data_IF_497947084201
#
_entry.id   IF_497947084201
#
_cell.length_a   1.000
_cell.length_b   1.000
_cell.length_c   1.000
_cell.angle_alpha   90.00
_cell.angle_beta   90.00
_cell.angle_gamma   90.00
#
_symmetry.space_group_name_H-M   'P 1'
#
loop_
_entity.id
_entity.type
_entity.pdbx_description
1 polymer ?
#
# COMPACT_ATOMS: atom_id res chain seq x y z
N UNK A 1 -26.15 -4.96 -16.50
CA UNK A 1 -25.80 -3.36 -16.41
C UNK A 1 -24.96 -3.07 -17.21
N UNK A 2 -24.89 -1.78 -17.87
CA UNK A 2 -23.86 -1.10 -18.18
C UNK A 2 -23.89 0.44 -17.72
N UNK A 3 -22.96 1.59 -17.35
CA UNK A 3 -22.13 2.09 -16.61
C UNK A 3 -21.03 3.03 -16.92
N UNK A 4 -21.22 4.17 -16.21
CA UNK A 4 -19.74 4.61 -16.63
C UNK A 4 -18.43 3.98 -16.04
N UNK A 5 -17.55 4.15 -16.38
CA UNK A 5 -16.47 3.78 -16.65
C UNK A 5 -15.93 1.95 -16.86
N UNK A 6 -16.75 1.97 -18.07
CA UNK A 6 -16.88 0.85 -18.89
C UNK A 6 -17.77 -0.48 -18.16
N UNK A 7 -18.30 0.27 -17.03
CA UNK A 7 -18.93 -0.51 -16.23
C UNK A 7 -19.78 -2.23 -17.08
N UNK A 8 -19.79 -3.12 -16.73
CA UNK A 8 -20.49 -3.72 -17.82
C UNK A 8 -20.92 -4.73 -16.88
N UNK A 9 -22.04 -5.33 -16.00
CA UNK A 9 -22.50 -6.38 -15.45
C UNK A 9 -23.61 -7.35 -15.78
N UNK A 10 -23.40 -8.58 -15.85
CA UNK A 10 -24.55 -9.77 -16.65
C UNK A 10 -24.50 -10.18 -15.28
N UNK A 11 -25.75 -10.79 -15.05
CA UNK A 11 -26.02 -12.14 -14.62
C UNK A 11 -27.06 -12.95 -15.01
N UNK A 12 -27.29 -14.20 -14.48
CA UNK A 12 -28.03 -14.91 -14.42
C UNK A 12 -28.24 -16.16 -13.72
N UNK A 13 -29.62 -16.08 -13.69
CA UNK A 13 -30.29 -17.32 -12.69
C UNK A 13 -31.20 -18.49 -13.42
N UNK A 14 -30.94 -19.57 -13.07
CA UNK A 14 -31.93 -20.97 -13.48
C UNK A 14 -32.16 -21.62 -12.16
N UNK A 15 -33.34 -22.47 -12.15
CA UNK A 15 -33.68 -23.06 -11.09
C UNK A 15 -34.88 -24.00 -12.03
N UNK A 16 -34.81 -25.13 -11.44
CA UNK A 16 -36.10 -26.12 -11.98
C UNK A 16 -35.96 -27.35 -11.15
N UNK A 17 -37.27 -28.08 -11.06
CA UNK A 17 -37.32 -29.10 -10.01
C UNK A 17 -38.24 -30.06 -10.65
N UNK A 18 -38.04 -31.16 -10.41
CA UNK A 18 -38.49 -32.70 -11.39
C UNK A 18 -39.26 -32.95 -10.53
N UNK A 19 -40.26 -33.70 -10.90
CA UNK A 19 -41.11 -34.84 -9.97
C UNK A 19 -40.75 -36.08 -10.52
N UNK A 20 -41.22 -37.18 -9.31
CA UNK A 20 -41.58 -38.28 -10.21
C UNK A 20 -42.99 -39.08 -10.75
N UNK A 21 -43.84 -40.07 -11.51
CA UNK A 21 -45.08 -40.02 -12.67
C UNK A 21 -45.80 -40.02 -10.86
N UNK A 22 -45.47 -39.83 -9.46
CA UNK A 22 -46.48 -39.94 -8.65
C UNK A 22 -46.80 -37.96 -8.00
N UNK A 23 -46.00 -37.27 -8.56
CA UNK A 23 -45.70 -35.68 -8.44
C UNK A 23 -44.95 -35.36 -7.26
N UNK A 24 -44.15 -35.97 -6.81
CA UNK A 24 -43.33 -36.12 -5.38
C UNK A 24 -42.55 -35.30 -5.96
N UNK A 25 -41.72 -35.01 -5.80
CA UNK A 25 -40.24 -33.66 -6.05
C UNK A 25 -39.08 -35.12 -5.68
N UNK A 26 -38.17 -35.37 -6.54
CA UNK A 26 -36.99 -35.76 -6.03
C UNK A 26 -36.06 -35.28 -6.68
N UNK A 27 -35.74 -34.57 -7.30
CA UNK A 27 -34.72 -33.45 -7.81
C UNK A 27 -34.60 -31.81 -8.31
N UNK A 28 -33.79 -31.74 -7.96
CA UNK A 28 -34.17 -29.90 -8.07
C UNK A 28 -32.33 -29.11 -8.19
N UNK A 29 -32.17 -28.55 -9.04
CA UNK A 29 -31.27 -27.60 -9.54
C UNK A 29 -31.41 -25.82 -8.73
N UNK A 30 -30.34 -25.63 -8.82
CA UNK A 30 -30.08 -23.90 -8.81
C UNK A 30 -28.86 -23.41 -9.26
N UNK A 31 -28.48 -22.57 -10.27
CA UNK A 31 -27.44 -21.83 -10.86
C UNK A 31 -27.80 -20.67 -10.74
N UNK A 32 -26.45 -19.90 -10.64
CA UNK A 32 -26.31 -18.46 -10.65
C UNK A 32 -25.22 -18.37 -11.25
N UNK A 33 -25.58 -17.30 -11.97
CA UNK A 33 -23.72 -16.93 -12.52
C UNK A 33 -23.85 -15.46 -12.58
N UNK A 34 -22.92 -14.77 -12.21
CA UNK A 34 -22.88 -13.30 -12.30
C UNK A 34 -21.27 -13.11 -12.64
N UNK A 35 -20.82 -12.19 -13.84
CA UNK A 35 -19.57 -11.47 -14.27
C UNK A 35 -20.00 -9.78 -14.43
N UNK A 36 -19.35 -9.81 -13.50
CA UNK A 36 -18.60 -8.00 -13.56
C UNK A 36 -17.54 -7.65 -14.08
N UNK A 37 -17.48 -6.07 -14.89
CA UNK A 37 -15.87 -5.22 -14.84
C UNK A 37 -16.13 -4.15 -15.07
N UNK A 38 -14.66 -3.31 -14.87
CA UNK A 38 -15.16 -1.69 -14.90
C UNK A 38 -13.81 -1.62 -14.91
N UNK A 39 -13.50 -0.34 -14.70
CA UNK A 39 -12.41 0.62 -14.90
C UNK A 39 -12.29 1.23 -13.11
N UNK A 40 -11.47 1.12 -12.54
CA UNK A 40 -11.69 1.34 -11.12
C UNK A 40 -11.45 2.63 -10.94
N UNK A 41 -11.39 3.43 -9.63
CA UNK A 41 -10.80 4.76 -9.63
C UNK A 41 -9.47 4.96 -9.21
N UNK A 42 -8.39 5.82 -10.11
CA UNK A 42 -7.26 5.74 -10.45
C UNK A 42 -7.03 6.61 -8.75
N UNK A 43 -6.10 6.52 -7.97
CA UNK A 43 -5.70 7.46 -7.26
C UNK A 43 -4.85 8.35 -7.62
N UNK A 44 -4.19 9.74 -7.08
CA UNK A 44 -4.01 10.34 -7.82
C UNK A 44 -3.61 11.55 -6.91
N UNK A 45 -3.96 11.17 -5.78
CA UNK A 45 -3.66 12.27 -4.28
C UNK A 45 -2.22 12.49 -4.02
N UNK A 46 -1.65 13.92 -4.54
CA UNK A 46 -0.44 13.84 -4.41
C UNK A 46 0.01 14.85 -3.29
N UNK A 47 -1.24 14.85 -2.03
CA UNK A 47 -0.77 15.75 -1.13
C UNK A 47 0.05 14.84 -0.02
N UNK A 48 0.56 15.70 1.01
CA UNK A 48 1.88 15.00 1.49
C UNK A 48 1.27 14.19 2.67
N UNK A 49 1.28 12.56 2.83
CA UNK A 49 0.85 12.20 4.16
C UNK A 49 0.84 12.71 5.76
N UNK A 50 -0.65 12.81 6.50
CA UNK A 50 -0.40 13.35 7.65
C UNK A 50 0.61 12.97 8.69
N UNK A 51 0.55 14.21 8.78
CA UNK A 51 1.91 14.78 10.14
C UNK A 51 3.41 14.17 9.59
N UNK A 52 3.32 14.20 8.06
CA UNK A 52 4.49 13.71 7.52
C UNK A 52 5.03 15.64 7.18
N UNK A 53 6.37 15.62 6.81
CA UNK A 53 6.83 17.08 5.82
C UNK A 53 5.64 17.52 4.48
N UNK A 54 5.71 18.95 4.60
CA UNK A 54 5.00 19.60 3.85
C UNK A 54 4.81 19.21 2.41
N UNK A 55 4.03 19.37 1.40
CA UNK A 55 4.45 19.22 0.15
C UNK A 55 5.54 19.83 -0.95
N UNK A 56 5.79 21.43 -0.03
CA UNK A 56 6.42 22.22 -0.72
C UNK A 56 7.95 22.14 -0.24
N UNK A 57 8.33 21.13 0.42
CA UNK A 57 9.69 20.47 1.05
C UNK A 57 10.78 20.42 -0.47
N UNK A 58 11.51 21.24 -0.41
CA UNK A 58 12.61 21.15 -1.36
C UNK A 58 13.42 19.90 -1.76
N UNK A 59 13.27 19.14 -0.71
CA UNK A 59 14.26 17.60 -0.52
C UNK A 59 13.14 17.11 -0.61
N UNK A 60 11.73 16.68 -1.75
CA UNK A 60 10.77 15.99 -1.68
C UNK A 60 10.14 16.13 -0.62
N UNK A 61 9.47 14.90 -0.58
CA UNK A 61 8.00 14.68 0.67
C UNK A 61 7.10 12.87 0.35
N UNK A 62 6.99 12.68 1.39
CA UNK A 62 6.35 11.45 1.37
C UNK A 62 4.83 12.16 0.84
N UNK A 63 3.64 11.20 -0.80
CA UNK A 63 2.63 11.66 -0.94
C UNK A 63 1.95 10.38 -1.01
N UNK A 64 0.79 10.59 -0.16
CA UNK A 64 -0.20 9.86 -0.20
C UNK A 64 -1.06 8.49 -1.25
N UNK A 65 -0.91 9.01 -2.40
CA UNK A 65 -0.83 7.56 -3.53
C UNK A 65 0.54 7.93 -4.34
N UNK A 66 1.72 8.02 -3.71
CA UNK A 66 2.64 7.49 -3.95
C UNK A 66 3.72 6.80 -3.42
N UNK A 67 4.15 5.89 -4.22
CA UNK A 67 5.11 4.76 -3.14
C UNK A 67 6.54 4.64 -3.07
N UNK A 68 7.02 4.08 -2.09
CA UNK A 68 8.32 4.15 -2.27
C UNK A 68 9.36 5.59 -2.00
N UNK A 69 8.54 6.13 -1.39
CA UNK A 69 9.00 7.45 -1.11
C UNK A 69 8.74 7.94 0.38
N UNK A 70 8.68 7.22 1.45
CA UNK A 70 8.20 6.66 2.80
C UNK A 70 9.17 6.67 3.37
N UNK A 71 9.84 7.04 4.84
CA UNK A 71 10.53 7.30 5.61
C UNK A 71 10.71 6.02 6.66
N UNK A 72 11.14 4.68 5.76
CA UNK A 72 11.17 3.04 6.21
C UNK A 72 12.32 3.41 6.94
N UNK A 73 13.56 3.77 6.82
CA UNK A 73 14.64 3.35 7.46
C UNK A 73 14.91 4.69 9.04
N UNK A 74 13.91 5.22 9.38
CA UNK A 74 13.39 6.34 10.17
C UNK A 74 14.35 6.98 10.33
N UNK A 75 14.71 8.02 10.75
CA UNK A 75 15.33 9.96 10.56
C UNK A 75 17.17 9.38 9.71
N UNK A 76 16.81 8.66 8.90
CA UNK A 76 17.95 8.55 7.88
C UNK A 76 18.16 9.54 6.17
N UNK A 77 16.60 9.93 6.64
CA UNK A 77 16.33 10.87 5.34
C UNK A 77 16.61 12.38 6.15
N UNK A 78 16.36 12.61 7.71
CA UNK A 78 16.29 13.66 8.17
C UNK A 78 17.90 14.18 9.33
N UNK A 79 18.48 14.86 8.43
CA UNK A 79 20.18 15.43 8.97
C UNK A 79 19.80 15.79 10.56
N UNK A 80 18.78 16.65 10.78
CA UNK A 80 18.37 17.89 11.83
C UNK A 80 18.30 16.72 13.02
N UNK A 81 17.51 15.76 13.05
CA UNK A 81 17.36 15.01 13.94
C UNK A 81 18.55 14.15 15.06
N UNK A 82 20.19 14.31 13.91
CA UNK A 82 21.24 13.70 14.59
C UNK A 82 21.81 14.99 14.57
N UNK A 83 21.92 15.11 16.43
CA UNK A 83 22.27 16.05 16.82
C UNK A 83 23.88 16.54 17.16
N UNK A 84 24.92 15.89 16.60
CA UNK A 84 25.97 16.28 16.76
C UNK A 84 27.07 16.22 16.15
N UNK A 85 26.66 16.31 14.40
CA UNK A 85 27.78 15.85 13.48
C UNK A 85 27.09 17.12 12.30
N UNK A 86 25.69 16.49 12.17
CA UNK A 86 25.30 16.92 10.49
C UNK A 86 25.25 18.25 10.10
N UNK A 87 24.79 19.30 10.65
CA UNK A 87 24.24 20.68 10.46
C UNK A 87 25.79 21.07 10.45
N UNK A 88 27.02 20.61 10.67
CA UNK A 88 27.69 21.27 10.13
C UNK A 88 28.44 20.66 8.76
N UNK A 89 28.11 19.49 8.62
CA UNK A 89 28.61 18.90 7.12
C UNK A 89 27.70 19.45 6.24
N UNK A 90 26.47 18.89 6.43
CA UNK A 90 25.08 19.14 5.73
C UNK A 90 24.68 20.38 5.68
N UNK A 91 25.01 21.60 5.69
CA UNK A 91 24.04 22.77 5.88
C UNK A 91 22.73 23.05 4.86
N UNK A 92 21.87 23.32 5.08
CA UNK A 92 20.66 23.58 4.71
C UNK A 92 19.86 22.05 3.98
N UNK A 93 20.97 21.30 4.70
CA UNK A 93 19.68 20.09 3.88
C UNK A 93 18.91 19.12 5.42
N UNK A 94 17.62 19.56 5.14
CA UNK A 94 17.00 19.06 5.92
C UNK A 94 16.00 18.16 5.51
N UNK A 95 14.73 17.22 5.90
CA UNK A 95 14.67 16.22 5.53
C UNK A 95 13.90 16.35 4.16
N UNK A 96 14.85 14.84 3.59
CA UNK A 96 14.86 14.90 2.00
C UNK A 96 14.30 13.33 1.87
N UNK A 97 13.24 12.82 0.76
CA UNK A 97 12.99 11.91 0.54
C UNK A 97 12.96 11.46 -1.12
N UNK A 98 13.49 10.04 -1.32
CA UNK A 98 13.59 9.22 -2.51
C UNK A 98 12.47 9.83 -3.22
N UNK A 99 12.23 9.84 -4.57
CA UNK A 99 10.95 10.19 -5.40
C UNK A 99 10.71 8.37 -5.44
N UNK A 100 9.23 8.40 -5.29
CA UNK A 100 8.46 6.88 -5.20
C UNK A 100 7.86 6.87 -6.90
N UNK A 101 6.78 5.96 -6.86
CA UNK A 101 6.22 4.90 -8.04
C UNK A 101 5.15 5.99 -7.79
N UNK A 102 4.02 6.49 -8.84
CA UNK A 102 2.99 7.03 -8.87
C UNK A 102 2.02 5.76 -8.75
N UNK A 103 0.55 5.18 -7.91
CA UNK A 103 0.25 4.50 -7.85
C UNK A 103 -0.45 4.12 -9.09
N UNK A 104 -1.08 4.68 -10.04
CA UNK A 104 -0.99 4.47 -11.44
C UNK A 104 -0.30 4.04 -12.57
N UNK A 105 0.84 3.66 -11.94
CA UNK A 105 2.05 2.98 -12.82
C UNK A 105 2.53 1.68 -12.44
N UNK A 106 1.81 1.02 -11.28
CA UNK A 106 2.07 -0.21 -10.41
C UNK A 106 0.91 -0.87 -9.95
N UNK A 107 -0.56 -0.31 -10.21
CA UNK A 107 -1.49 -0.79 -9.58
C UNK A 107 -2.00 -1.18 -10.91
N UNK A 108 -3.19 -2.32 -11.31
CA UNK A 108 -4.03 -2.74 -12.21
C UNK A 108 -5.47 -2.21 -11.74
N UNK A 109 -6.27 -1.51 -12.26
CA UNK A 109 -7.34 -1.13 -12.03
C UNK A 109 -8.14 -1.59 -12.73
N UNK A 110 -8.09 -2.59 -13.82
CA UNK A 110 -9.27 -2.94 -14.53
C UNK A 110 -9.90 -4.56 -13.52
N UNK A 111 -10.81 -4.07 -12.79
CA UNK A 111 -12.02 -4.72 -11.89
C UNK A 111 -12.32 -5.55 -12.76
N UNK A 112 -12.76 -6.80 -12.07
CA UNK A 112 -13.12 -7.95 -12.47
C UNK A 112 -14.06 -8.80 -11.75
N UNK A 113 -14.83 -9.34 -11.59
CA UNK A 113 -15.69 -10.10 -10.55
C UNK A 113 -16.54 -11.43 -11.64
N UNK A 114 -16.19 -12.63 -11.35
CA UNK A 114 -16.90 -14.02 -11.90
C UNK A 114 -17.75 -14.72 -10.37
N UNK A 115 -18.47 -14.46 -10.87
CA UNK A 115 -19.36 -15.71 -9.60
C UNK A 115 -20.18 -16.53 -10.10
N UNK A 116 -20.02 -17.58 -9.89
CA UNK A 116 -20.47 -19.15 -10.11
C UNK A 116 -21.51 -20.09 -9.00
N UNK A 117 -22.11 -20.26 -8.98
CA UNK A 117 -22.90 -20.95 -7.79
C UNK A 117 -24.12 -21.96 -8.04
N UNK A 118 -23.29 -23.14 -8.06
CA UNK A 118 -24.71 -24.09 -7.67
C UNK A 118 -25.12 -24.76 -6.45
N UNK A 119 -26.10 -25.08 -6.69
CA UNK A 119 -26.84 -25.69 -5.67
C UNK A 119 -28.06 -27.29 -6.07
N UNK A 120 -27.46 -28.15 -6.11
CA UNK A 120 -27.76 -29.73 -6.41
C UNK A 120 -28.80 -30.30 -5.41
N UNK A 121 -30.04 -30.62 -5.63
CA UNK A 121 -31.05 -31.46 -4.28
C UNK A 121 -31.56 -32.65 -4.98
N UNK A 122 -31.56 -33.79 -3.63
CA UNK A 122 -31.65 -34.90 -4.50
C UNK A 122 -33.16 -35.52 -3.14
N UNK A 123 -34.04 -35.95 -3.48
CA UNK A 123 -34.32 -36.69 -2.43
C UNK A 123 -34.23 -37.78 -2.36
N UNK A 124 -33.69 -38.46 -1.36
CA UNK A 124 -33.75 -39.79 -1.07
C UNK A 124 -34.37 -40.63 -0.47
N UNK A 125 -35.59 -40.08 0.22
CA UNK A 125 -36.60 -40.12 0.60
C UNK A 125 -37.90 -38.93 0.61
N UNK A 126 -39.03 -39.10 0.80
CA UNK A 126 -39.72 -37.64 0.90
C UNK A 126 -39.23 -36.83 2.08
N UNK A 127 -38.82 -37.28 3.38
CA UNK A 127 -38.07 -36.45 4.38
C UNK A 127 -37.02 -36.64 4.48
N UNK A 128 -36.25 -36.99 3.65
CA UNK A 128 -34.29 -37.23 3.54
C UNK A 128 -33.94 -36.62 2.08
N UNK A 129 -32.85 -35.56 2.14
CA UNK A 129 -32.61 -34.96 1.10
C UNK A 129 -31.23 -34.95 1.53
N UNK A 130 -30.72 -35.19 0.21
CA UNK A 130 -29.39 -34.88 0.06
C UNK A 130 -28.84 -33.52 -0.85
N UNK A 131 -28.24 -32.42 -0.22
CA UNK A 131 -27.86 -31.14 -1.12
C UNK A 131 -25.98 -30.78 -1.05
N UNK A 132 -25.67 -31.06 -1.92
CA UNK A 132 -24.59 -30.58 -2.94
C UNK A 132 -24.63 -29.40 -3.62
N UNK A 133 -23.76 -28.31 -3.07
CA UNK A 133 -23.72 -26.93 -3.24
C UNK A 133 -22.29 -26.24 -3.01
N UNK A 134 -21.92 -25.99 -4.36
CA UNK A 134 -20.59 -25.04 -4.79
C UNK A 134 -20.46 -23.94 -4.98
N UNK A 135 -19.78 -23.10 -4.29
CA UNK A 135 -19.38 -21.74 -5.11
C UNK A 135 -18.33 -21.35 -5.35
N UNK A 136 -18.36 -20.87 -6.25
CA UNK A 136 -17.08 -19.99 -7.33
C UNK A 136 -16.59 -18.62 -6.78
N UNK A 137 -15.80 -17.85 -6.72
CA UNK A 137 -15.40 -16.60 -7.09
C UNK A 137 -13.84 -16.49 -7.86
N UNK A 138 -13.96 -15.64 -8.33
CA UNK A 138 -12.47 -14.89 -9.12
C UNK A 138 -12.72 -13.38 -8.80
N UNK A 139 -11.82 -12.79 -8.76
CA UNK A 139 -11.68 -11.15 -9.43
C UNK A 139 -10.39 -10.45 -8.97
N UNK A 140 -10.49 -9.36 -9.62
CA UNK A 140 -9.10 -8.66 -9.42
C UNK A 140 -10.07 -7.06 -9.27
N UNK A 141 -9.32 -6.49 -8.14
CA UNK A 141 -9.25 -4.92 -7.15
C UNK A 141 -8.63 -4.49 -6.69
N UNK A 142 -8.66 -3.28 -6.76
CA UNK A 142 -7.79 -2.33 -5.92
C UNK A 142 -8.36 -2.70 -4.18
N UNK A 143 -7.51 -2.62 -3.49
CA UNK A 143 -8.11 -2.43 -2.16
C UNK A 143 -7.30 -1.63 -0.88
N UNK A 144 -7.57 -1.08 0.19
CA UNK A 144 -7.26 -0.06 0.74
C UNK A 144 -7.03 -0.83 2.16
N UNK A 145 -5.86 -1.39 2.83
CA UNK A 145 -5.77 -2.09 4.13
C UNK A 145 -4.92 -1.01 5.19
N UNK A 146 -4.14 -1.74 5.68
CA UNK A 146 -2.63 -0.87 6.36
C UNK A 146 -2.13 -0.19 5.25
N UNK A 147 -1.36 -1.23 4.18
CA UNK A 147 -1.14 -0.92 2.76
C UNK A 147 -2.48 -0.94 1.44
N UNK A 148 -1.54 -0.38 0.65
CA UNK A 148 -2.53 -0.08 -0.70
C UNK A 148 -2.19 -1.75 -1.57
N UNK A 149 -3.10 -2.68 -1.80
CA UNK A 149 -3.41 -4.03 -2.24
C UNK A 149 -4.07 -4.22 -3.65
N UNK A 150 -3.09 -4.52 -4.97
CA UNK A 150 -3.77 -5.17 -5.74
C UNK A 150 -4.02 -6.22 -5.55
N UNK A 151 -5.16 -6.86 -5.38
CA UNK A 151 -5.80 -8.23 -5.11
C UNK A 151 -6.26 -8.45 -6.72
N UNK A 152 -5.30 -9.67 -7.26
CA UNK A 152 -5.23 -9.88 -8.91
C UNK A 152 -5.60 -11.58 -8.83
N UNK A 153 -6.67 -11.53 -9.70
CA UNK A 153 -7.06 -13.08 -10.11
C UNK A 153 -6.94 -13.86 -8.80
N UNK A 154 -7.38 -13.31 -7.20
CA UNK A 154 -7.66 -14.05 -6.55
C UNK A 154 -8.97 -15.05 -6.70
N UNK A 155 -9.04 -16.39 -5.89
CA UNK A 155 -9.98 -17.71 -6.40
C UNK A 155 -10.39 -17.85 -4.69
N UNK A 156 -11.62 -18.03 -4.91
CA UNK A 156 -11.98 -18.66 -3.51
C UNK A 156 -13.27 -20.14 -4.50
N UNK A 157 -12.89 -20.95 -3.59
CA UNK A 157 -13.64 -22.39 -3.81
C UNK A 157 -14.52 -22.52 -2.35
N UNK A 158 -15.47 -22.79 -2.42
CA UNK A 158 -16.45 -23.27 -1.01
C UNK A 158 -16.90 -24.31 -1.80
N UNK A 159 -16.95 -25.55 -1.53
CA UNK A 159 -18.02 -26.80 -1.43
C UNK A 159 -18.94 -27.41 -0.27
N UNK A 160 -20.05 -27.77 -0.01
CA UNK A 160 -20.81 -28.51 0.69
C UNK A 160 -21.35 -29.33 0.39
N UNK A 161 -21.54 -30.25 1.29
CA UNK A 161 -22.55 -31.59 1.42
C UNK A 161 -23.15 -31.83 2.38
N UNK A 162 -24.35 -32.03 2.19
CA UNK A 162 -25.82 -32.21 3.45
C UNK A 162 -26.67 -33.21 3.36
N UNK A 163 -26.38 -33.88 4.16
CA UNK A 163 -27.62 -34.82 4.09
C UNK A 163 -28.53 -34.28 5.99
N UNK A 164 -29.84 -33.90 5.11
CA UNK A 164 -31.21 -33.85 6.24
C UNK A 164 -32.18 -35.08 6.13
N UNK A 165 -32.88 -35.13 7.35
CA UNK A 165 -34.07 -35.50 7.34
C UNK A 165 -34.70 -34.16 8.20
N UNK A 166 -36.21 -33.61 7.15
CA UNK A 166 -36.81 -32.84 8.07
C UNK A 166 -37.60 -33.05 9.49
N UNK A 167 -37.38 -32.74 10.31
CA UNK A 167 -37.69 -32.15 11.84
C UNK A 167 -37.07 -32.84 12.67
N UNK A 168 -35.53 -34.13 12.04
CA UNK A 168 -35.21 -34.84 12.91
C UNK A 168 -33.39 -34.72 13.42
N UNK A 169 -32.72 -34.55 12.07
CA UNK A 169 -31.16 -34.35 11.73
C UNK A 169 -30.89 -33.43 10.49
N UNK A 170 -29.53 -33.24 10.53
CA UNK A 170 -28.54 -32.59 9.79
C UNK A 170 -27.55 -33.43 9.99
N UNK A 171 -26.28 -33.50 9.05
CA UNK A 171 -24.76 -33.58 8.64
C UNK A 171 -24.55 -33.02 8.06
N UNK A 172 -23.72 -32.23 7.90
CA UNK A 172 -23.12 -31.14 7.04
C UNK A 172 -21.73 -31.56 7.06
N UNK A 173 -20.58 -30.94 5.72
CA UNK A 173 -19.42 -31.45 5.47
C UNK A 173 -19.42 -30.26 4.27
N UNK A 174 -18.13 -29.07 4.70
CA UNK A 174 -17.84 -28.32 3.82
C UNK A 174 -16.25 -28.29 3.69
N UNK A 175 -15.86 -27.67 2.47
CA UNK A 175 -14.76 -27.23 2.67
C UNK A 175 -14.57 -26.41 1.55
N UNK A 176 -13.65 -25.04 2.51
CA UNK A 176 -13.66 -23.65 1.57
C UNK A 176 -11.96 -23.92 1.11
N UNK A 177 -11.27 -23.47 -0.05
CA UNK A 177 -10.38 -23.51 -0.88
C UNK A 177 -9.89 -22.17 -0.95
N UNK A 178 -8.84 -21.10 -0.79
CA UNK A 178 -8.87 -19.80 -1.24
C UNK A 178 -7.28 -19.80 -1.73
N UNK A 179 -7.01 -18.70 -3.09
CA UNK A 179 -5.63 -18.72 -3.82
C UNK A 179 -5.94 -16.91 -3.47
N UNK A 180 -4.89 -16.57 -3.66
CA UNK A 180 -4.26 -15.10 -3.56
C UNK A 180 -3.83 -14.64 -5.09
N UNK A 181 -3.98 -15.66 -5.65
CA UNK A 181 -4.05 -15.39 -7.21
C UNK A 181 -2.27 -14.68 -7.31
N UNK A 182 -2.22 -13.35 -8.54
CA UNK A 182 -1.25 -12.43 -8.63
C UNK A 182 -1.03 -11.34 -7.64
N UNK A 183 -1.52 -11.51 -6.35
CA UNK A 183 -2.30 -10.41 -5.58
C UNK A 183 -0.79 -9.63 -5.00
N UNK A 184 -0.66 -8.26 -5.06
CA UNK A 184 0.84 -7.74 -4.36
C UNK A 184 0.13 -6.61 -3.42
N UNK A 185 1.16 -6.42 -2.89
CA UNK A 185 1.32 -5.12 -1.95
C UNK A 185 1.84 -3.93 -3.00
N UNK A 186 1.53 -2.67 -3.12
CA UNK A 186 1.98 -1.61 -3.70
C UNK A 186 3.03 -1.42 -3.42
N UNK A 187 2.84 -0.65 -1.99
CA UNK A 187 4.16 0.45 -1.15
C UNK A 187 4.89 -0.74 -1.10
N UNK A 188 5.35 -1.96 -0.84
CA UNK A 188 6.18 -2.66 -0.90
C UNK A 188 6.50 -3.48 -2.57
N UNK A 189 5.98 -3.58 -3.33
CA UNK A 189 6.63 -3.13 -4.22
C UNK A 189 7.39 -2.53 -5.28
N UNK A 190 6.97 -1.12 -4.54
CA UNK A 190 7.53 0.09 -4.84
C UNK A 190 8.64 0.43 -4.32
N UNK A 191 9.02 -0.13 -3.12
CA UNK A 191 10.40 -0.29 -2.42
C UNK A 191 11.23 -0.88 -2.97
N UNK A 192 10.59 -2.42 -3.53
CA UNK A 192 11.77 -3.54 -4.03
C UNK A 192 11.76 -3.00 -5.71
N UNK A 193 11.07 -2.36 -6.36
CA UNK A 193 11.59 -1.99 -7.50
C UNK A 193 12.61 -1.14 -7.44
N UNK A 194 12.71 0.01 -6.42
CA UNK A 194 13.79 1.01 -6.08
C UNK A 194 14.58 0.64 -5.64
N UNK A 195 15.26 -0.77 -4.75
CA UNK A 195 16.47 -1.85 -4.20
C UNK A 195 16.85 -2.25 -5.70
N UNK A 196 15.86 -2.40 -6.79
CA UNK A 196 16.29 -3.66 -8.11
C UNK A 196 16.83 -2.46 -8.57
N UNK A 197 16.35 -1.56 -8.71
CA UNK A 197 16.59 -0.53 -9.86
C UNK A 197 17.85 0.17 -9.73
N UNK A 198 17.89 0.10 -8.61
CA UNK A 198 19.47 1.53 -8.53
C UNK A 198 20.33 0.65 -7.22
N UNK A 199 19.97 1.51 -6.13
CA UNK A 199 20.82 1.09 -4.54
C UNK A 199 19.88 0.57 -3.67
N UNK A 200 20.04 0.28 -3.23
CA UNK A 200 19.48 0.00 -1.38
C UNK A 200 18.56 1.93 -0.72
N UNK A 201 17.97 1.57 0.00
CA UNK A 201 17.38 2.65 0.36
C UNK A 201 18.29 3.86 1.25
N UNK A 202 19.38 3.08 2.09
CA UNK A 202 20.00 3.32 2.95
C UNK A 202 21.34 3.76 2.02
N UNK A 203 21.44 3.37 1.07
CA UNK A 203 22.94 3.38 0.35
C UNK A 203 22.12 5.07 -0.70
N UNK A 204 21.10 4.88 -0.96
CA UNK A 204 20.62 6.15 -1.81
C UNK A 204 20.80 7.27 -0.90
N UNK A 205 20.06 7.35 0.61
CA UNK A 205 20.75 7.93 1.48
C UNK A 205 21.71 9.04 1.75
N UNK A 206 23.02 7.90 1.96
CA UNK A 206 24.01 8.25 1.92
C UNK A 206 24.78 8.77 0.36
N UNK A 207 24.18 8.04 -0.41
CA UNK A 207 24.87 9.24 -1.80
C UNK A 207 24.71 10.68 -1.53
N UNK A 208 23.06 10.58 -1.47
CA UNK A 208 22.49 12.11 -1.53
C UNK A 208 22.74 13.36 -0.32
N UNK A 209 23.51 12.61 0.50
CA UNK A 209 23.91 13.11 1.86
C UNK A 209 25.81 13.47 1.42
N UNK A 210 26.07 12.91 0.63
CA UNK A 210 27.53 12.82 0.28
C UNK A 210 27.59 14.00 -1.09
N UNK A 211 26.80 13.49 -2.00
CA UNK A 211 26.64 14.31 -2.81
C UNK A 211 26.08 16.06 -2.68
N UNK A 212 25.23 16.34 -1.63
CA UNK A 212 25.36 17.77 -1.15
C UNK A 212 26.40 18.18 -0.56
N UNK A 213 26.76 17.49 0.65
CA UNK A 213 28.45 17.70 1.09
C UNK A 213 29.54 18.22 0.49
N UNK A 214 29.63 17.24 -1.08
CA UNK A 214 30.44 17.90 -1.83
C UNK A 214 30.03 18.92 -2.40
N UNK A 215 29.11 19.30 -3.19
CA UNK A 215 28.72 19.97 -3.92
C UNK A 215 28.18 21.60 -3.07
N UNK A 216 27.44 21.72 -1.98
CA UNK A 216 26.84 22.27 -1.40
C UNK A 216 27.78 22.77 0.30
N UNK A 217 29.00 22.37 0.10
CA UNK A 217 29.91 22.46 1.69
C UNK A 217 30.40 23.92 1.95
N UNK A 218 30.66 24.23 2.71
CA UNK A 218 31.26 25.36 3.34
C UNK A 218 32.07 26.20 2.48
N UNK A 219 32.99 25.30 1.64
CA UNK A 219 34.08 25.74 0.86
C UNK A 219 33.07 26.62 -0.50
N UNK A 220 32.34 25.48 -0.57
CA UNK A 220 31.27 26.21 -1.74
C UNK A 220 30.34 27.28 -1.85
N UNK A 221 29.95 27.53 -0.13
CA UNK A 221 29.26 29.10 0.12
C UNK A 221 30.63 29.66 0.64
N UNK A 222 31.82 29.40 1.02
CA UNK A 222 32.85 30.91 1.17
C UNK A 222 32.49 31.05 2.96
N UNK A 223 31.56 29.71 3.70
CA UNK A 223 31.50 30.30 5.19
C UNK A 223 32.26 29.91 6.05
N UNK A 224 32.77 30.30 6.70
CA UNK A 224 33.28 29.88 8.09
C UNK A 224 32.65 28.65 9.18
N UNK A 225 33.09 27.62 9.59
CA UNK A 225 32.17 26.79 10.28
C UNK A 225 32.64 27.65 11.90
N UNK A 226 30.79 27.19 12.52
CA UNK A 226 31.07 27.82 14.00
C UNK A 226 32.18 27.09 14.60
N UNK A 227 33.14 27.88 15.32
CA UNK A 227 33.85 27.26 16.46
C UNK A 227 33.13 26.77 17.78
N UNK A 228 33.85 25.39 17.61
CA UNK A 228 32.59 24.64 18.70
C UNK A 228 33.39 24.45 20.52
N UNK A 229 33.02 25.04 21.11
CA UNK A 229 34.45 25.04 22.53
C UNK A 229 33.85 24.04 23.47
N UNK A 230 33.82 23.35 23.99
CA UNK A 230 33.47 22.68 24.76
C UNK A 230 34.09 22.84 26.38
N UNK A 231 33.27 23.35 27.31
CA UNK A 231 33.22 23.98 28.32
C UNK A 231 33.48 22.45 29.39
N UNK A 232 34.61 22.35 29.74
CA UNK A 232 34.33 21.33 30.88
C UNK A 232 33.95 21.43 32.49
N UNK A 233 33.57 22.49 32.53
CA UNK A 233 33.30 22.78 34.14
C UNK A 233 31.36 22.73 34.14
N UNK A 234 31.19 23.28 32.88
CA UNK A 234 29.51 23.43 32.85
C UNK A 234 28.84 22.27 32.19
N UNK A 235 30.06 21.38 31.60
CA UNK A 235 29.81 20.12 30.62
C UNK A 235 28.53 21.13 29.51
N UNK A 236 28.93 22.26 29.03
CA UNK A 236 28.01 22.92 27.90
C UNK A 236 28.75 22.99 26.42
N UNK A 237 28.95 23.05 25.42
CA UNK A 237 28.72 23.37 24.20
C UNK A 237 28.88 24.92 24.16
N UNK A 238 29.60 25.65 23.51
CA UNK A 238 29.52 26.99 23.41
C UNK A 238 29.92 26.93 21.70
N UNK A 239 29.37 27.51 20.91
CA UNK A 239 29.65 27.79 19.20
C UNK A 239 29.50 29.57 19.05
N UNK A 240 30.92 29.51 18.62
CA UNK A 240 31.28 30.93 18.23
C UNK A 240 31.62 31.08 16.68
N UNK A 241 30.74 32.16 16.49
CA UNK A 241 30.78 32.18 14.65
C UNK A 241 32.01 34.23 14.39
N UNK A 242 32.31 33.73 13.67
CA UNK A 242 33.58 34.96 13.44
C UNK A 242 33.75 35.29 14.94
N UNK A 243 34.24 34.84 15.65
CA UNK A 243 34.94 34.89 17.12
C UNK A 243 33.48 35.59 17.99
N UNK A 244 32.21 35.51 17.88
CA UNK A 244 31.27 35.85 18.95
C UNK A 244 30.41 34.52 19.03
N UNK A 245 29.79 34.63 20.19
CA UNK A 245 28.85 33.59 20.74
C UNK A 245 27.37 33.75 19.35
N UNK A 246 27.17 32.52 19.49
CA UNK A 246 26.21 32.40 18.34
C UNK A 246 25.36 30.95 18.98
N UNK A 247 23.69 31.44 19.36
CA UNK A 247 23.07 29.98 19.11
C UNK A 247 22.93 28.92 18.29
N UNK A 248 23.07 27.77 18.56
CA UNK A 248 23.33 26.86 17.41
C UNK A 248 22.01 26.93 16.29
N UNK A 249 20.98 27.38 16.62
CA UNK A 249 19.83 27.06 16.27
C UNK A 249 19.45 28.84 15.05
N UNK A 250 20.08 29.82 15.74
CA UNK A 250 20.48 31.10 14.86
C UNK A 250 20.91 30.91 13.47
N UNK A 251 22.12 29.99 14.06
CA UNK A 251 23.11 29.76 12.55
C UNK A 251 22.64 28.89 11.68
N UNK A 252 21.94 27.61 11.97
CA UNK A 252 21.08 27.18 11.61
C UNK A 252 20.33 27.70 10.40
N UNK A 253 19.65 28.52 11.21
CA UNK A 253 18.33 28.93 10.17
C UNK A 253 18.93 29.86 9.50
N UNK A 254 20.19 30.95 9.68
CA UNK A 254 20.91 31.44 8.88
C UNK A 254 21.74 30.64 7.76
N UNK A 255 22.34 29.22 8.15
CA UNK A 255 22.69 29.22 7.12
C UNK A 255 21.82 27.98 6.06
N UNK A 256 20.37 27.56 6.72
CA UNK A 256 19.46 27.58 5.93
C UNK A 256 19.22 28.43 5.01
N UNK A 257 19.02 29.78 5.32
CA UNK A 257 18.18 30.66 4.63
C UNK A 257 18.93 30.66 3.40
N UNK A 258 20.65 30.74 3.38
CA UNK A 258 20.98 31.53 3.02
C UNK A 258 21.40 30.44 1.32
N UNK A 259 21.23 29.22 1.68
CA UNK A 259 21.49 27.78 0.96
C UNK A 259 19.93 27.46 0.17
N UNK A 260 18.87 27.66 0.64
CA UNK A 260 17.43 27.52 0.17
C UNK A 260 17.33 29.29 -1.04
N UNK A 261 18.45 30.00 -0.84
CA UNK A 261 18.26 30.98 -1.51
C UNK A 261 18.71 31.03 -3.24
N UNK A 262 19.57 29.71 -3.06
CA UNK A 262 20.82 30.03 -4.09
C UNK A 262 20.31 28.27 -4.89
#
# INVERSE_FOLDING_TARGET
>A
KFGERQLFENSVRLAEKFQNKKGEDVFAFKINFSYMRALDWEADNMAAVDGTISSDNPGGYDAINRYGDEDTDGNLNDVRNNFNLNYFTHPGLGKFHRTGYMEKDIVDYNTKNLKAQTSLHYMITPKTELIYGTNYSTGTTVYQGDNRLSLKNIQFWQNKLELRQKDKFFIRAYRTQEDAGDSYDAVFTAIKLQEYNAISNQDWYTAYKNNWKDNFSWETLNWSKPEVVFNPITFQTDYYFNGNPIDILDWISMSDSVINAN
#
